data_IF_993962830810
#
_entry.id   IF_993962830810
#
_cell.length_a   1.000
_cell.length_b   1.000
_cell.length_c   1.000
_cell.angle_alpha   90.00
_cell.angle_beta   90.00
_cell.angle_gamma   90.00
#
_symmetry.space_group_name_H-M   'P 1'
#
loop_
_entity.id
_entity.type
_entity.pdbx_description
1 polymer ?
#
# COMPACT_ATOMS: atom_id res chain seq x y z
N UNK A 1 18.54 15.20 7.62
CA UNK A 1 17.95 14.69 8.23
C UNK A 1 17.29 13.15 7.09
N UNK A 2 17.17 11.90 7.48
CA UNK A 2 17.17 10.70 7.05
C UNK A 2 16.32 10.28 6.32
N UNK A 3 15.78 9.70 5.22
CA UNK A 3 14.51 9.48 4.71
C UNK A 3 13.50 9.03 5.39
N UNK A 4 14.11 7.71 6.88
CA UNK A 4 13.13 7.42 8.02
C UNK A 4 12.77 8.30 8.76
N UNK A 5 13.85 9.44 9.06
CA UNK A 5 13.56 10.39 9.93
C UNK A 5 12.20 11.17 9.24
N UNK A 6 11.88 11.66 7.98
CA UNK A 6 11.11 12.45 7.39
C UNK A 6 9.84 11.79 7.47
N UNK A 7 9.89 10.22 7.16
CA UNK A 7 8.72 9.51 7.29
C UNK A 7 8.32 9.43 8.43
N UNK A 8 8.84 9.53 9.70
CA UNK A 8 8.37 9.29 11.13
C UNK A 8 7.63 10.57 11.52
N UNK A 9 8.26 11.85 11.15
CA UNK A 9 7.57 13.15 11.46
C UNK A 9 6.42 13.25 10.20
N UNK A 10 6.52 12.62 9.17
CA UNK A 10 5.06 12.35 8.36
C UNK A 10 3.74 11.92 9.30
N UNK A 11 4.02 10.51 9.88
CA UNK A 11 3.08 9.90 10.11
C UNK A 11 2.46 10.36 11.30
N UNK A 12 3.58 11.21 12.21
CA UNK A 12 3.17 11.43 13.71
C UNK A 12 1.81 12.58 12.82
N UNK A 13 1.74 13.90 11.95
CA UNK A 13 1.39 14.54 11.32
C UNK A 13 -0.41 14.08 10.54
N UNK A 14 0.16 12.70 10.41
CA UNK A 14 -1.07 12.19 9.18
C UNK A 14 -1.97 11.03 10.10
N UNK A 15 -1.47 10.82 11.01
CA UNK A 15 -2.13 9.65 12.25
C UNK A 15 -3.41 9.94 12.63
N UNK A 16 -4.33 11.26 12.67
CA UNK A 16 -5.38 11.24 13.04
C UNK A 16 -5.89 11.58 11.53
N UNK A 17 -5.52 11.29 10.05
CA UNK A 17 -6.54 12.05 8.92
C UNK A 17 -7.55 10.58 8.99
N UNK A 18 -7.67 9.00 9.13
CA UNK A 18 -8.42 8.74 9.04
C UNK A 18 -8.65 7.74 10.65
N UNK A 19 -10.48 7.91 10.47
CA UNK A 19 -10.33 7.17 11.64
C UNK A 19 -11.13 5.68 11.52
N UNK A 20 -11.35 4.19 12.21
CA UNK A 20 -11.77 3.46 12.16
C UNK A 20 -12.79 3.33 11.61
N UNK A 21 -12.65 2.09 11.02
CA UNK A 21 -12.00 1.27 10.70
C UNK A 21 -10.38 0.78 9.56
N UNK A 22 -10.11 2.21 9.75
CA UNK A 22 -9.21 3.02 8.45
C UNK A 22 -8.06 3.08 9.67
N UNK A 23 -7.24 2.86 9.45
CA UNK A 23 -5.59 3.22 9.60
C UNK A 23 -4.95 3.74 9.05
N UNK A 24 -3.93 4.12 9.30
CA UNK A 24 -2.23 5.09 8.64
C UNK A 24 -1.27 4.55 9.24
N UNK A 25 -0.15 3.50 8.59
CA UNK A 25 0.86 3.26 8.99
C UNK A 25 2.19 3.01 8.32
N UNK A 26 3.66 2.90 9.03
CA UNK A 26 4.59 2.93 7.92
C UNK A 26 4.65 1.91 8.06
N UNK A 27 5.64 1.13 7.34
CA UNK A 27 6.29 0.17 6.53
C UNK A 27 5.42 -0.97 6.04
N UNK A 28 4.32 -0.88 5.85
CA UNK A 28 3.38 -1.83 6.12
C UNK A 28 3.24 -2.67 4.87
N UNK A 29 3.34 -3.77 4.96
CA UNK A 29 3.36 -4.93 3.74
C UNK A 29 2.65 -4.87 3.23
N UNK A 30 2.66 -4.50 1.57
CA UNK A 30 1.64 -4.64 0.44
C UNK A 30 1.44 -5.81 -0.43
N UNK A 31 0.88 -7.19 -0.51
CA UNK A 31 0.98 -7.99 -1.77
C UNK A 31 0.86 -7.19 -2.93
N UNK A 32 1.82 -7.88 -3.68
CA UNK A 32 2.36 -7.56 -5.27
C UNK A 32 2.31 -8.65 -5.61
N UNK A 33 1.79 -10.13 -5.29
CA UNK A 33 2.14 -11.44 -5.90
C UNK A 33 1.51 -12.44 -4.92
N UNK A 34 1.04 -13.30 -5.86
CA UNK A 34 1.07 -14.08 -4.98
C UNK A 34 0.95 -15.83 -5.38
N UNK A 35 1.13 -16.77 -5.14
CA UNK A 35 1.01 -18.18 -5.55
C UNK A 35 0.45 -19.22 -4.65
N UNK A 36 -0.57 -19.70 -5.07
CA UNK A 36 -0.98 -21.02 -4.55
C UNK A 36 -0.55 -22.22 -4.83
N UNK A 37 0.22 -22.97 -3.81
CA UNK A 37 1.01 -24.33 -4.10
C UNK A 37 -0.31 -25.08 -3.11
N UNK A 38 -0.91 -26.24 -4.01
CA UNK A 38 -1.42 -27.49 -3.76
C UNK A 38 -0.26 -28.83 -3.04
N UNK A 39 0.08 -29.18 -2.24
CA UNK A 39 0.23 -29.96 -1.82
C UNK A 39 -0.70 -31.05 -0.94
N UNK A 40 -0.33 -32.50 -0.98
CA UNK A 40 -0.67 -33.62 -0.31
C UNK A 40 -1.30 -33.03 0.83
N UNK A 41 -0.36 -32.74 1.78
CA UNK A 41 -0.90 -32.45 2.96
C UNK A 41 -1.50 -30.91 3.43
N UNK A 42 -1.27 -30.30 2.46
CA UNK A 42 -1.56 -28.66 3.02
C UNK A 42 -2.08 -27.55 1.55
N UNK A 43 -2.74 -26.97 1.73
CA UNK A 43 -2.76 -25.91 1.13
C UNK A 43 -2.27 -24.93 1.56
N UNK A 44 -0.97 -24.20 0.70
CA UNK A 44 -0.01 -23.32 1.15
C UNK A 44 -0.29 -22.10 -0.13
N UNK A 45 -0.71 -20.55 0.27
CA UNK A 45 -0.75 -19.34 -0.23
C UNK A 45 0.03 -18.90 0.16
N UNK A 46 1.45 -19.11 -1.04
CA UNK A 46 2.72 -17.72 -0.65
C UNK A 46 2.33 -16.25 -1.26
N UNK A 47 2.26 -15.29 -0.17
CA UNK A 47 2.59 -13.48 -0.26
C UNK A 47 3.23 -13.47 -0.77
N UNK A 48 3.72 -12.59 -1.42
CA UNK A 48 4.69 -11.75 -1.77
C UNK A 48 4.54 -10.44 -1.50
N UNK A 49 4.93 -9.62 -0.48
CA UNK A 49 4.57 -7.90 -0.30
C UNK A 49 6.07 -7.32 -0.54
N UNK A 50 5.23 -6.05 -0.58
CA UNK A 50 6.55 -4.73 -0.74
C UNK A 50 6.33 -4.20 0.66
N UNK A 51 7.24 -3.35 1.42
CA UNK A 51 6.64 -2.72 2.46
C UNK A 51 7.06 -1.61 1.71
N UNK A 52 6.10 -0.68 2.52
CA UNK A 52 5.27 1.07 1.59
C UNK A 52 5.69 1.81 2.92
N UNK A 53 6.34 2.62 2.36
CA UNK A 53 6.42 3.82 3.13
C UNK A 53 5.77 4.45 4.37
N UNK A 54 4.56 4.59 3.59
CA UNK A 54 2.96 4.93 4.66
C UNK A 54 1.95 4.48 3.67
N UNK A 55 0.82 3.51 4.36
CA UNK A 55 -0.13 3.46 4.42
C UNK A 55 -1.64 3.86 4.62
N UNK A 56 -2.31 4.08 3.67
CA UNK A 56 -4.03 4.07 4.76
C UNK A 56 -4.68 2.85 4.01
N UNK A 57 -4.68 2.04 5.01
CA UNK A 57 -5.54 0.65 4.96
C UNK A 57 -6.72 0.32 6.11
N UNK A 58 -7.12 -0.72 5.70
CA UNK A 58 -8.44 -1.27 6.61
C UNK A 58 -7.77 -2.93 7.01
N UNK A 59 -7.97 -3.64 7.87
CA UNK A 59 -7.58 -4.63 8.15
C UNK A 59 -8.64 -5.61 7.78
N UNK A 60 -8.14 -6.75 6.88
CA UNK A 60 -9.01 -7.40 6.34
C UNK A 60 -9.76 -8.47 7.09
N UNK A 61 -8.87 -8.94 8.67
CA UNK A 61 -9.00 -9.69 9.33
C UNK A 61 -9.21 -9.54 10.97
N UNK A 62 -10.02 -9.45 12.12
CA UNK A 62 -9.62 -9.17 13.02
C UNK A 62 -9.37 -10.28 13.42
N UNK A 63 -8.90 -11.47 12.85
CA UNK A 63 -8.56 -13.11 13.58
C UNK A 63 -7.30 -13.41 13.18
N UNK A 64 -6.34 -13.90 13.75
CA UNK A 64 -4.90 -14.39 13.82
C UNK A 64 -4.42 -15.00 12.33
N UNK A 65 -4.06 -14.77 11.81
CA UNK A 65 -3.52 -15.70 10.79
C UNK A 65 -1.89 -16.20 11.34
N UNK A 66 -1.73 -17.32 11.37
CA UNK A 66 -0.53 -17.84 11.97
C UNK A 66 0.44 -17.63 10.69
N UNK A 67 1.72 -16.89 10.93
CA UNK A 67 2.81 -16.98 10.35
C UNK A 67 3.61 -18.23 10.73
N UNK A 68 3.77 -19.20 9.78
CA UNK A 68 5.12 -19.95 9.38
C UNK A 68 6.17 -19.74 8.76
N UNK A 69 7.24 -19.00 9.37
CA UNK A 69 8.33 -18.31 9.25
C UNK A 69 8.89 -17.41 7.82
N UNK A 70 8.46 -16.37 8.09
CA UNK A 70 9.02 -15.33 7.29
C UNK A 70 10.47 -15.89 7.01
N UNK A 71 11.03 -15.91 5.83
CA UNK A 71 12.26 -15.74 5.10
C UNK A 71 12.28 -14.04 4.99
N UNK A 72 12.93 -13.38 5.89
CA UNK A 72 13.81 -12.03 5.30
C UNK A 72 14.72 -12.41 4.43
N UNK A 73 14.62 -12.59 2.94
CA UNK A 73 15.82 -12.41 2.12
C UNK A 73 16.31 -10.82 1.94
N UNK A 74 17.43 -10.85 1.66
CA UNK A 74 18.11 -9.22 1.44
C UNK A 74 17.38 -8.91 0.73
N UNK A 75 16.67 -8.03 1.37
CA UNK A 75 16.30 -6.90 -0.18
C UNK A 75 14.81 -6.54 0.55
N UNK A 76 14.07 -5.52 0.09
CA UNK A 76 12.56 -4.67 0.36
C UNK A 76 11.39 -5.60 0.43
N UNK A 77 11.96 -6.89 -0.24
CA UNK A 77 10.53 -7.60 -0.20
C UNK A 77 10.10 -8.79 0.81
N UNK A 78 9.27 -8.74 1.83
CA UNK A 78 9.05 -9.69 2.62
C UNK A 78 7.94 -10.60 1.94
N UNK A 79 8.62 -12.27 2.19
CA UNK A 79 8.07 -13.09 2.00
C UNK A 79 7.19 -13.72 3.28
N UNK A 80 5.64 -13.31 2.93
CA UNK A 80 4.55 -13.73 4.08
C UNK A 80 4.06 -15.31 3.87
N UNK A 81 4.32 -15.99 4.18
CA UNK A 81 3.79 -17.18 4.34
C UNK A 81 2.38 -17.69 5.17
N UNK A 82 1.38 -17.04 4.12
CA UNK A 82 -0.02 -17.11 5.17
C UNK A 82 -0.44 -18.78 5.18
N UNK A 83 -0.35 -19.11 6.14
CA UNK A 83 -1.14 -20.75 6.34
C UNK A 83 -2.28 -20.60 7.42
N UNK A 84 -3.42 -20.62 6.35
CA UNK A 84 -5.09 -20.67 6.69
C UNK A 84 -5.28 -21.92 7.52
N UNK A 85 -4.82 -21.88 8.94
CA UNK A 85 -4.90 -22.84 9.58
C UNK A 85 -5.96 -22.35 11.02
N UNK A 86 -7.21 -23.28 10.98
CA UNK A 86 -8.15 -22.96 11.57
C UNK A 86 -8.08 -22.65 12.83
N UNK A 87 -6.91 -22.90 13.71
CA UNK A 87 -6.57 -22.67 15.23
C UNK A 87 -5.26 -22.33 15.46
N UNK A 88 -5.28 -20.68 16.25
CA UNK A 88 -4.87 -20.51 17.22
C UNK A 88 -3.16 -20.56 17.77
N UNK A 89 -2.90 -19.46 18.02
CA UNK A 89 -1.64 -18.92 18.41
C UNK A 89 -0.76 -17.57 17.83
N UNK A 90 -0.59 -17.19 18.55
CA UNK A 90 0.55 -15.84 18.85
C UNK A 90 1.09 -15.34 18.19
N UNK A 91 0.93 -14.96 16.88
CA UNK A 91 1.69 -13.89 16.04
C UNK A 91 1.12 -13.92 14.22
N UNK A 92 0.14 -12.17 15.16
CA UNK A 92 -0.74 -11.97 13.98
C UNK A 92 -0.18 -11.10 13.16
N UNK A 93 0.13 -11.65 11.98
CA UNK A 93 -0.31 -10.75 10.52
C UNK A 93 -1.09 -10.04 9.82
N UNK A 94 -1.41 -8.94 10.40
CA UNK A 94 -2.52 -8.23 9.55
C UNK A 94 -2.59 -8.27 8.07
N UNK A 95 -3.25 -8.92 7.29
CA UNK A 95 -3.43 -8.38 5.75
C UNK A 95 -4.20 -7.21 5.66
N UNK A 96 -3.50 -6.18 5.27
CA UNK A 96 -4.40 -4.69 4.63
C UNK A 96 -4.90 -4.92 3.24
N UNK A 97 -6.01 -4.57 3.30
CA UNK A 97 -6.48 -3.63 2.30
C UNK A 97 -6.12 -2.21 1.83
N UNK A 98 -5.07 -2.44 0.97
CA UNK A 98 -4.63 -0.83 0.65
C UNK A 98 -5.35 -0.13 0.23
N UNK A 99 -5.75 1.25 0.50
CA UNK A 99 -6.63 2.47 0.00
C UNK A 99 -5.53 3.26 -0.52
N UNK A 100 -4.37 3.70 0.15
CA UNK A 100 -3.60 5.18 -0.27
C UNK A 100 -2.27 4.50 0.10
N UNK A 101 -1.17 4.28 -1.32
CA UNK A 101 0.07 4.22 -0.56
C UNK A 101 0.77 5.18 -1.16
N UNK A 102 1.88 5.88 -0.25
CA UNK A 102 2.72 7.23 -0.19
C UNK A 102 4.33 6.48 -0.06
N UNK A 103 4.56 6.30 -1.46
CA UNK A 103 5.75 5.96 -1.46
C UNK A 103 6.60 7.46 -1.22
N UNK A 104 8.10 7.77 -0.21
CA UNK A 104 8.49 8.79 -0.10
C UNK A 104 10.54 8.28 -0.86
N UNK A 105 10.90 9.75 -0.91
CA UNK A 105 11.85 9.77 -1.67
C UNK A 105 12.40 11.39 -1.02
N UNK A 106 13.34 11.22 0.07
CA UNK A 106 14.40 12.73 0.43
C UNK A 106 15.03 12.93 -0.87
N UNK A 107 15.34 12.60 -1.97
CA UNK A 107 15.98 13.31 -2.67
C UNK A 107 15.13 12.86 -4.26
N UNK A 108 15.50 13.66 -5.20
CA UNK A 108 15.18 13.53 -6.62
C UNK A 108 15.72 12.45 -7.16
N UNK A 109 14.92 11.13 -7.20
CA UNK A 109 14.81 10.05 -7.80
C UNK A 109 15.70 9.90 -9.09
N UNK A 110 16.63 9.35 -9.85
CA UNK A 110 16.90 8.86 -10.94
C UNK A 110 15.80 8.17 -11.46
N UNK A 111 15.83 7.87 -12.86
CA UNK A 111 15.38 7.51 -14.20
C UNK A 111 14.78 5.97 -13.23
N UNK A 112 15.70 5.40 -13.12
CA UNK A 112 15.81 3.59 -12.77
C UNK A 112 14.58 3.64 -11.26
N UNK A 113 15.08 4.43 -10.66
CA UNK A 113 14.17 4.58 -9.33
C UNK A 113 13.52 5.14 -9.47
N UNK A 114 12.52 5.83 -10.27
CA UNK A 114 11.22 6.50 -10.99
C UNK A 114 10.92 5.05 -12.28
N UNK A 115 11.41 4.42 -12.38
CA UNK A 115 11.01 3.48 -13.41
C UNK A 115 10.62 2.14 -12.51
N UNK A 116 11.20 1.67 -11.42
CA UNK A 116 10.89 0.88 -10.23
C UNK A 116 10.09 0.63 -9.66
N UNK A 117 9.63 2.18 -9.29
CA UNK A 117 8.49 2.52 -8.27
C UNK A 117 7.43 2.59 -9.05
N UNK A 118 7.33 2.78 -10.52
CA UNK A 118 6.35 2.84 -11.06
C UNK A 118 5.91 1.59 -11.43
N UNK A 119 6.72 0.82 -11.72
CA UNK A 119 6.50 -0.88 -11.90
C UNK A 119 6.01 -1.70 -10.35
N UNK A 120 6.36 -0.82 -9.19
CA UNK A 120 5.64 -1.54 -8.43
C UNK A 120 4.17 -1.03 -7.56
N UNK A 121 4.10 -0.04 -8.50
CA UNK A 121 2.93 0.42 -8.10
C UNK A 121 2.04 -0.05 -9.00
N UNK A 122 2.15 -0.35 -10.39
CA UNK A 122 1.55 -1.55 -11.61
C UNK A 122 1.11 -2.81 -11.09
N UNK A 123 2.20 -3.38 -10.37
CA UNK A 123 2.02 -4.48 -9.45
C UNK A 123 1.08 -4.75 -8.34
N UNK A 124 1.42 -3.53 -7.22
CA UNK A 124 -0.15 -3.67 -7.06
C UNK A 124 -1.19 -3.23 -7.15
N UNK A 125 -1.88 -2.37 -7.77
CA UNK A 125 -2.75 -2.28 -8.87
C UNK A 125 -3.45 -3.27 -9.43
N UNK A 126 -2.49 -4.36 -10.00
CA UNK A 126 -2.81 -5.62 -10.66
C UNK A 126 -4.17 -6.17 -9.05
N UNK A 127 -3.54 -6.73 -8.19
CA UNK A 127 -4.09 -7.06 -7.16
C UNK A 127 -5.21 -6.24 -6.74
N UNK A 128 -5.29 -4.62 -6.85
CA UNK A 128 -5.78 -3.99 -5.99
C UNK A 128 -5.81 -2.75 -6.84
N UNK A 129 -7.15 -2.73 -7.78
CA UNK A 129 -7.16 -2.20 -9.09
C UNK A 129 -7.86 -0.28 -8.36
N UNK A 130 -8.29 -0.54 -7.52
CA UNK A 130 -8.97 1.10 -6.52
C UNK A 130 -7.59 1.46 -6.01
N UNK A 131 -6.48 1.31 -5.90
CA UNK A 131 -5.62 1.68 -4.71
C UNK A 131 -4.99 2.83 -5.36
N UNK A 132 -4.73 3.65 -4.72
CA UNK A 132 -3.99 5.04 -5.23
C UNK A 132 -2.70 4.54 -4.93
N UNK A 133 -2.21 5.52 -5.80
CA UNK A 133 -0.25 5.14 -5.33
C UNK A 133 0.29 6.63 -4.99
N UNK A 134 1.11 7.23 -4.77
CA UNK A 134 1.20 8.76 -4.09
C UNK A 134 2.93 8.22 -4.54
N UNK A 135 3.38 9.24 -4.91
CA UNK A 135 5.08 8.98 -4.96
C UNK A 135 5.77 10.79 -4.26
N UNK A 136 5.80 10.37 -2.98
CA UNK A 136 6.37 11.75 -2.33
C UNK A 136 7.78 12.27 -2.55
N UNK A 137 8.00 13.26 -3.20
CA UNK A 137 9.59 14.13 -2.87
C UNK A 137 10.05 14.73 -2.21
N UNK A 138 10.51 14.93 -1.18
CA UNK A 138 10.63 15.81 -0.14
C UNK A 138 11.80 17.17 -1.16
N UNK A 139 11.41 17.58 -1.69
CA UNK A 139 12.26 18.75 -2.31
C UNK A 139 11.30 18.92 -3.59
N UNK A 140 12.40 19.17 -5.08
CA UNK A 140 11.40 19.94 -6.17
C UNK A 140 11.44 18.50 -6.89
N UNK A 141 10.57 18.32 -8.04
CA UNK A 141 10.22 17.04 -8.78
C UNK A 141 10.98 17.83 -9.92
N UNK A 142 11.60 17.02 -10.65
CA UNK A 142 11.98 16.90 -12.43
C UNK A 142 11.26 16.62 -13.09
N UNK A 143 11.10 17.02 -14.05
CA UNK A 143 10.42 16.91 -15.38
C UNK A 143 10.51 15.48 -15.75
N UNK A 144 11.58 14.48 -15.68
CA UNK A 144 11.25 13.31 -16.04
C UNK A 144 10.69 12.08 -14.74
N UNK A 145 10.61 12.51 -13.86
CA UNK A 145 9.59 12.05 -12.65
C UNK A 145 8.12 11.90 -13.45
N UNK A 146 7.63 12.66 -13.88
CA UNK A 146 5.83 12.99 -14.60
C UNK A 146 6.44 11.96 -16.03
N UNK A 147 7.57 11.95 -16.78
CA UNK A 147 7.24 11.24 -17.81
C UNK A 147 7.59 9.86 -17.38
N UNK A 148 8.28 9.08 -16.22
CA UNK A 148 8.42 7.82 -16.15
C UNK A 148 7.33 7.40 -14.85
N UNK A 149 7.28 8.25 -14.32
CA UNK A 149 6.17 7.72 -12.94
C UNK A 149 4.52 7.42 -13.50
N UNK A 150 4.72 6.82 -14.59
CA UNK A 150 3.41 7.15 -15.25
C UNK A 150 2.12 6.15 -14.76
N UNK A 151 2.48 4.87 -13.87
CA UNK A 151 1.35 4.68 -12.68
C UNK A 151 1.25 4.86 -11.28
N UNK A 152 1.90 6.33 -11.38
CA UNK A 152 1.68 7.39 -9.89
C UNK A 152 0.41 7.53 -10.37
N UNK A 153 -0.40 7.71 -9.54
CA UNK A 153 -2.06 8.48 -9.00
C UNK A 153 -1.50 10.10 -9.19
N UNK A 154 -0.28 10.42 -8.50
CA UNK A 154 -0.07 11.51 -8.15
C UNK A 154 1.37 11.99 -7.64
N UNK A 155 2.00 12.61 -7.95
CA UNK A 155 3.72 13.00 -7.41
C UNK A 155 3.12 14.38 -6.79
N UNK A 156 4.02 14.26 -5.78
CA UNK A 156 4.07 15.59 -4.74
C UNK A 156 5.16 15.92 -4.44
N UNK A 157 5.31 17.55 -3.82
CA UNK A 157 6.26 17.65 -3.64
C UNK A 157 5.98 18.06 -2.09
N UNK A 158 7.13 17.94 -1.24
CA UNK A 158 6.72 18.46 0.19
C UNK A 158 8.56 19.17 0.28
N UNK A 159 8.30 20.38 0.64
CA UNK A 159 9.83 21.02 0.57
C UNK A 159 9.98 20.90 1.93
N UNK A 160 9.17 21.22 2.95
CA UNK A 160 9.25 21.74 4.39
C UNK A 160 8.05 20.68 5.26
N UNK A 161 8.65 20.28 6.01
CA UNK A 161 7.87 19.11 6.80
C UNK A 161 7.38 19.61 7.72
N UNK A 162 7.93 20.98 8.25
CA UNK A 162 7.57 21.82 9.24
C UNK A 162 6.36 23.08 8.93
N UNK A 163 5.82 23.06 7.52
CA UNK A 163 5.75 24.20 7.06
C UNK A 163 3.82 23.54 7.02
N UNK A 164 3.59 24.16 7.93
CA UNK A 164 1.32 24.31 7.87
C UNK A 164 0.60 23.86 6.67
N UNK A 165 0.79 24.63 5.56
CA UNK A 165 0.23 25.19 4.82
C UNK A 165 0.72 23.91 3.53
N UNK A 166 2.69 23.11 3.27
CA UNK A 166 2.30 22.26 3.03
C UNK A 166 1.74 20.92 3.25
N UNK A 167 1.69 20.89 4.52
CA UNK A 167 1.20 19.28 5.44
C UNK A 167 -0.18 19.30 5.05
N UNK A 168 -0.67 20.57 5.66
CA UNK A 168 -2.31 20.67 4.97
C UNK A 168 -2.80 20.40 3.45
N UNK A 169 -1.64 20.49 2.70
CA UNK A 169 -2.09 20.66 1.17
C UNK A 169 -2.19 18.65 0.96
N UNK A 170 -0.73 18.29 1.94
CA UNK A 170 -0.48 16.74 1.47
C UNK A 170 -1.85 16.24 2.28
N UNK A 171 -2.35 16.33 3.49
CA UNK A 171 -3.41 16.19 3.70
C UNK A 171 -4.90 15.98 3.38
N UNK A 172 -5.17 17.44 2.37
CA UNK A 172 -6.28 16.98 1.15
C UNK A 172 -5.62 16.40 0.47
N UNK A 173 -4.80 16.18 -0.30
CA UNK A 173 -4.51 15.44 -1.27
C UNK A 173 -4.70 13.62 -0.66
N UNK A 174 -4.31 13.13 0.63
CA UNK A 174 -4.43 12.32 0.71
C UNK A 174 -5.77 11.86 0.75
N UNK A 175 -6.79 12.86 1.67
CA UNK A 175 -7.96 12.22 1.36
C UNK A 175 -9.01 12.37 0.54
N UNK A 176 -8.50 13.30 -0.65
CA UNK A 176 -8.90 13.10 -2.33
C UNK A 176 -9.25 11.93 -2.42
N UNK A 177 -7.95 11.28 -2.82
CA UNK A 177 -7.53 9.98 -3.03
C UNK A 177 -7.68 8.62 -2.41
N UNK A 178 -7.62 8.94 -0.88
CA UNK A 178 -8.79 8.17 -0.13
C UNK A 178 -10.46 8.27 -0.82
N UNK A 179 -10.70 8.64 -0.90
CA UNK A 179 -12.14 8.90 -1.07
C UNK A 179 -12.30 8.24 -3.06
N UNK A 180 -11.38 8.87 -3.74
CA UNK A 180 -10.99 8.39 -4.92
C UNK A 180 -11.53 6.37 -4.60
N UNK A 181 -10.52 6.06 -3.70
CA UNK A 181 -9.95 4.84 -3.21
C UNK A 181 -11.62 3.93 -2.97
N UNK A 182 -11.99 4.38 -1.89
CA UNK A 182 -13.17 3.83 -1.44
C UNK A 182 -14.38 3.97 -2.69
N UNK A 183 -14.72 5.07 -3.52
CA UNK A 183 -15.92 4.89 -4.34
C UNK A 183 -15.56 4.15 -5.57
N UNK A 184 -14.33 3.88 -5.73
CA UNK A 184 -14.18 2.94 -6.91
C UNK A 184 -13.91 1.24 -6.42
N UNK A 185 -13.62 1.13 -5.53
CA UNK A 185 -14.01 -0.30 -4.87
C UNK A 185 -15.04 -0.68 -4.22
N UNK A 186 -15.98 0.39 -3.96
CA UNK A 186 -17.71 0.25 -3.78
C UNK A 186 -18.14 -0.46 -5.11
N UNK A 187 -18.02 0.62 -6.74
CA UNK A 187 -18.02 0.49 -8.01
C UNK A 187 -17.81 -0.87 -8.44
N UNK A 188 -16.63 -1.51 -8.10
CA UNK A 188 -16.12 -3.06 -8.53
C UNK A 188 -17.23 -3.84 -7.22
N UNK A 189 -17.43 -3.67 -6.57
CA UNK A 189 -18.32 -4.87 -5.70
C UNK A 189 -19.60 -5.00 -6.04
N UNK A 190 -19.99 -3.56 -6.13
CA UNK A 190 -21.38 -3.63 -7.27
C UNK A 190 -21.39 -4.00 -8.45
N UNK A 191 -20.79 -4.16 -9.33
CA UNK A 191 -20.35 -4.85 -10.74
C UNK A 191 -20.66 -6.79 -10.14
N UNK A 192 -19.26 -6.88 -9.74
CA UNK A 192 -19.99 -8.55 -8.99
C UNK A 192 -20.95 -8.72 -8.74
N UNK A 193 -20.91 -8.14 -8.14
CA UNK A 193 -22.53 -8.60 -7.08
C UNK A 193 -23.94 -8.97 -8.03
N UNK A 194 -23.95 -7.54 -9.42
CA UNK A 194 -24.70 -7.54 -10.63
C UNK A 194 -24.55 -8.88 -11.69
N UNK A 195 -23.01 -9.00 -11.36
CA UNK A 195 -22.32 -10.34 -12.72
C UNK A 195 -22.93 -11.77 -12.47
N UNK A 196 -22.92 -11.87 -10.85
CA UNK A 196 -23.29 -13.06 -10.33
C UNK A 196 -25.08 -13.62 -10.09
N UNK A 197 -25.91 -12.54 -9.63
CA UNK A 197 -27.06 -12.11 -9.82
C UNK A 197 -27.81 -12.80 -11.62
N UNK A 198 -27.15 -12.36 -12.12
CA UNK A 198 -27.69 -12.69 -13.81
C UNK A 198 -27.13 -14.00 -14.43
N UNK A 199 -25.90 -14.56 -13.59
CA UNK A 199 -25.65 -16.40 -14.25
C UNK A 199 -26.58 -17.25 -13.63
N UNK A 200 -27.54 -16.95 -12.45
CA UNK A 200 -28.39 -17.57 -11.66
C UNK A 200 -29.60 -17.85 -11.81
N UNK A 201 -30.08 -16.65 -13.00
CA UNK A 201 -31.14 -17.23 -14.02
C UNK A 201 -30.84 -17.83 -15.20
#
# INVERSE_FOLDING_TARGET
MKETEIRDKLIDKLKDLVSEPYLIETEVPIPYKHIYIPTEERNKLEIWCFKQDIVIYKKLFDKTVKQSESKITKGKETIVDIILEKDSGQNSHHLGLPFVILELKKHQPNTHEILTYSQKAEMIKTIFPYCQFLFLIYGGIAARTYRHGINFDEIISLKNINDRNEIKVLRDTLLKHFDIAKASLTTLTERKIKKNNRSLK
#
